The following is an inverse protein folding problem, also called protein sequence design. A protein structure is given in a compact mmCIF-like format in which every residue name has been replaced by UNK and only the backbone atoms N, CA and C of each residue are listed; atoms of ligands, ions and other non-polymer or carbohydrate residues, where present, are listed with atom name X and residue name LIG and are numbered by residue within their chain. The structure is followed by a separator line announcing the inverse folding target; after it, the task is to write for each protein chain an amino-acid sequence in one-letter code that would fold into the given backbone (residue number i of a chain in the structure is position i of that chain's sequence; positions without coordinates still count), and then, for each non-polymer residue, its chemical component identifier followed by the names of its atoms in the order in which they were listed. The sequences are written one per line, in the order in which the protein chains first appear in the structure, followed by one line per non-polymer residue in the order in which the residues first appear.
data_IF_196481212255
#
_entry.id   IF_196481212255
#
_cell.length_a   1.000
_cell.length_b   1.000
_cell.length_c   1.000
_cell.angle_alpha   90.00
_cell.angle_beta   90.00
_cell.angle_gamma   90.00
#
_symmetry.space_group_name_H-M   'P 1'
#
loop_
_entity.id
_entity.type
_entity.pdbx_description
1 polymer ?
#
# COMPACT_ATOMS: atom_id res chain seq x y z
N UNK A 1 -11.54 -26.02 -3.33
CA UNK A 1 -11.61 -24.64 -3.28
C UNK A 1 -10.14 -24.34 -3.07
N UNK A 2 -9.30 -23.91 -3.93
CA UNK A 2 -8.08 -23.53 -4.02
C UNK A 2 -8.40 -22.00 -3.65
N UNK A 3 -7.56 -22.11 -2.02
CA UNK A 3 -7.45 -20.65 -1.51
C UNK A 3 -6.79 -20.14 -2.59
N UNK A 4 -6.95 -18.69 -3.02
CA UNK A 4 -5.62 -17.99 -3.81
C UNK A 4 -5.43 -17.35 -2.54
N UNK A 5 -3.97 -17.86 -2.49
CA UNK A 5 -3.30 -17.25 -1.41
C UNK A 5 -3.10 -15.64 -1.83
N UNK A 6 -3.68 -14.93 -1.78
CA UNK A 6 -3.78 -13.52 -2.11
C UNK A 6 -2.36 -13.03 -1.01
N UNK A 7 -1.16 -12.39 -1.53
CA UNK A 7 -0.15 -12.48 -1.37
C UNK A 7 -0.15 -10.77 -1.58
N UNK A 8 -0.78 -10.20 -0.42
CA UNK A 8 -0.78 -8.22 -0.35
C UNK A 8 0.65 -7.60 -0.84
N UNK A 9 2.27 -7.96 -0.44
CA UNK A 9 3.15 -7.98 -0.56
C UNK A 9 3.72 -8.09 -2.07
N UNK A 10 3.15 -9.18 -2.81
CA UNK A 10 3.24 -8.85 -4.08
C UNK A 10 2.43 -8.21 -4.89
N UNK A 11 1.26 -8.19 -4.38
CA UNK A 11 -0.01 -6.88 -4.78
C UNK A 11 0.97 -5.69 -5.03
N UNK A 12 1.49 -4.99 -4.05
CA UNK A 12 2.18 -3.42 -3.86
C UNK A 12 3.28 -4.11 -4.46
N UNK A 13 4.41 -4.73 -5.02
CA UNK A 13 5.56 -4.67 -5.55
C UNK A 13 4.76 -4.74 -7.09
N UNK A 14 3.67 -5.01 -7.39
CA UNK A 14 3.62 -5.04 -9.12
C UNK A 14 2.83 -3.40 -9.17
N UNK A 15 2.07 -2.94 -7.88
CA UNK A 15 1.99 -1.45 -8.08
C UNK A 15 3.08 -0.66 -8.07
N UNK A 16 4.51 -1.33 -7.58
CA UNK A 16 5.68 -0.28 -8.06
C UNK A 16 6.23 0.24 -6.40
N UNK A 17 5.85 -0.40 -5.51
CA UNK A 17 6.59 -0.46 -4.01
C UNK A 17 7.71 -1.30 -4.53
N UNK A 18 9.05 -0.43 -3.56
CA UNK A 18 9.89 -1.34 -3.30
C UNK A 18 10.06 -1.76 -1.96
N UNK A 19 10.90 -2.28 -1.40
CA UNK A 19 11.03 -3.04 -0.03
C UNK A 19 12.15 -2.24 0.28
N UNK A 20 11.80 -1.37 1.40
CA UNK A 20 13.15 -0.81 2.38
C UNK A 20 13.78 -2.08 3.20
N UNK A 21 12.61 -2.36 4.12
CA UNK A 21 12.85 -3.71 4.78
C UNK A 21 11.65 -4.83 4.64
N UNK A 22 11.65 -5.76 6.44
CA UNK A 22 10.71 -6.72 6.44
C UNK A 22 8.97 -5.86 6.15
N UNK A 23 8.95 -4.71 7.16
CA UNK A 23 7.74 -4.08 6.88
C UNK A 23 7.71 -2.95 6.69
N UNK A 24 8.88 -2.36 6.06
CA UNK A 24 8.74 -1.03 5.46
C UNK A 24 8.65 -1.39 3.86
N UNK A 25 8.02 -0.55 3.54
CA UNK A 25 8.14 -0.13 1.63
C UNK A 25 7.86 1.07 1.06
N UNK A 26 8.15 1.40 0.21
CA UNK A 26 8.31 3.08 -0.59
C UNK A 26 7.81 2.98 -1.91
N UNK A 27 6.86 4.13 -2.24
CA UNK A 27 6.52 4.02 -3.59
C UNK A 27 6.75 5.61 -4.05
N UNK A 28 7.31 5.56 -4.85
CA UNK A 28 8.24 6.78 -5.40
C UNK A 28 7.46 8.00 -6.59
N UNK A 29 6.55 8.85 -5.92
CA UNK A 29 6.08 9.23 -7.39
C UNK A 29 6.84 10.43 -7.85
N UNK A 30 7.70 10.92 -7.34
CA UNK A 30 8.70 12.05 -8.22
C UNK A 30 9.65 11.96 -7.07
N UNK A 31 10.74 13.05 -7.59
CA UNK A 31 12.48 12.88 -6.74
C UNK A 31 11.96 13.49 -5.76
N UNK A 32 11.31 14.36 -5.15
CA UNK A 32 10.95 15.14 -4.00
C UNK A 32 9.12 14.51 -2.90
N UNK A 33 9.06 13.25 -3.69
CA UNK A 33 7.77 13.22 -2.79
C UNK A 33 7.88 11.28 -3.06
N UNK A 34 7.51 10.90 -2.09
CA UNK A 34 7.35 9.43 -1.76
C UNK A 34 6.65 9.05 -0.73
N UNK A 35 6.05 7.66 -0.89
CA UNK A 35 4.87 7.32 0.01
C UNK A 35 5.16 6.17 0.76
N UNK A 36 5.71 6.16 2.24
CA UNK A 36 5.54 4.91 2.99
C UNK A 36 4.55 4.44 3.24
N UNK A 37 4.50 3.02 3.06
CA UNK A 37 3.70 2.03 3.60
C UNK A 37 4.18 0.98 4.60
N UNK A 38 4.09 0.66 5.67
CA UNK A 38 4.16 -0.12 6.81
C UNK A 38 2.99 -1.11 6.88
N UNK A 39 3.98 -2.62 7.30
CA UNK A 39 3.04 -3.35 7.25
C UNK A 39 3.52 -3.95 8.71
N UNK A 40 2.39 -3.93 9.84
CA UNK A 40 2.33 -4.30 11.22
C UNK A 40 1.31 -4.79 11.93
N UNK A 41 1.39 -5.88 12.59
CA UNK A 41 0.28 -6.86 12.97
C UNK A 41 -0.55 -6.84 12.32
N UNK A 42 -0.57 -7.18 10.84
CA UNK A 42 -1.73 -7.67 10.02
C UNK A 42 -2.54 -6.72 9.34
N UNK A 43 -2.08 -5.40 9.91
CA UNK A 43 -2.23 -4.11 9.36
C UNK A 43 -1.47 -3.81 8.12
N UNK A 44 -1.83 -2.74 7.27
CA UNK A 44 -1.38 -1.76 6.19
C UNK A 44 -1.31 -0.36 6.82
N UNK A 45 -0.26 0.43 7.12
CA UNK A 45 -0.40 1.56 7.53
C UNK A 45 0.20 2.32 6.44
N UNK A 46 -0.33 3.82 5.86
CA UNK A 46 0.27 4.81 5.29
C UNK A 46 0.11 6.18 5.63
N UNK A 47 1.51 6.51 6.26
CA UNK A 47 0.91 8.15 7.18
C UNK A 47 0.92 9.20 5.75
N UNK A 48 -0.20 9.45 5.52
CA UNK A 48 -0.95 10.72 4.85
C UNK A 48 0.21 12.10 5.28
N UNK A 49 0.04 11.98 6.61
CA UNK A 49 0.18 13.42 7.32
C UNK A 49 0.68 13.53 8.60
N UNK A 50 1.97 14.23 9.46
CA UNK A 50 2.32 13.94 10.40
C UNK A 50 1.09 13.19 11.87
N UNK A 51 0.15 14.20 11.86
CA UNK A 51 -1.09 13.35 12.25
C UNK A 51 -1.98 12.66 12.08
N UNK A 52 -2.02 12.29 10.86
CA UNK A 52 -2.58 11.69 10.36
C UNK A 52 -2.35 10.44 8.98
N UNK A 53 -2.05 9.11 9.86
CA UNK A 53 -2.20 7.38 9.55
C UNK A 53 -3.32 7.44 8.44
N UNK A 54 -3.31 6.40 7.50
CA UNK A 54 -4.53 5.58 7.08
C UNK A 54 -3.86 4.55 7.59
N UNK A 55 -4.76 3.34 8.36
CA UNK A 55 -4.49 1.89 9.07
C UNK A 55 -5.54 0.98 8.31
N UNK A 56 -5.18 -0.27 7.90
CA UNK A 56 -6.25 -1.02 8.01
C UNK A 56 -6.03 -2.07 7.46
N UNK A 57 -6.76 -3.07 7.61
CA UNK A 57 -6.29 -4.85 8.03
C UNK A 57 -5.66 -5.26 6.29
N UNK A 58 -4.88 -5.66 6.31
CA UNK A 58 -3.97 -6.30 4.74
C UNK A 58 -5.77 -6.97 4.34
N UNK A 59 -5.54 -6.82 3.01
CA UNK A 59 -6.57 -7.22 2.54
C UNK A 59 -6.66 -8.93 2.01
N UNK A 60 -7.71 -9.19 1.86
CA UNK A 60 -7.46 -10.83 1.58
C UNK A 60 -8.03 -11.34 0.20
N UNK A 61 -7.84 -10.53 -0.88
CA UNK A 61 -8.25 -10.72 -2.29
C UNK A 61 -7.55 -9.28 -2.86
N UNK A 62 -7.49 -9.36 -4.04
CA UNK A 62 -7.10 -8.11 -5.11
C UNK A 62 -8.26 -7.55 -5.03
N UNK A 63 -9.47 -7.53 -5.29
CA UNK A 63 -10.40 -6.67 -5.40
C UNK A 63 -11.05 -5.62 -4.23
N UNK A 64 -10.31 -6.01 -3.38
CA UNK A 64 -10.02 -5.53 -2.01
C UNK A 64 -9.11 -4.31 -1.88
N UNK A 65 -7.96 -4.97 -2.23
CA UNK A 65 -6.68 -4.00 -2.28
C UNK A 65 -6.69 -3.02 -3.14
N UNK A 66 -7.24 -3.19 -4.80
CA UNK A 66 -7.65 -1.96 -5.41
C UNK A 66 -8.33 -1.08 -4.88
N UNK A 67 -9.75 -1.74 -4.45
CA UNK A 67 -10.51 -0.33 -3.96
C UNK A 67 -9.98 0.23 -3.00
N UNK A 68 -8.96 -0.19 -1.59
CA UNK A 68 -8.80 0.51 -0.75
C UNK A 68 -7.17 0.90 -1.10
N UNK A 69 -6.23 0.92 -2.11
CA UNK A 69 -5.60 1.85 -3.00
C UNK A 69 -6.00 3.18 -3.84
N UNK A 70 -7.32 2.71 -4.14
CA UNK A 70 -8.02 3.58 -4.78
C UNK A 70 -8.43 4.88 -4.53
N UNK A 71 -8.75 4.68 -3.10
CA UNK A 71 -8.98 5.70 -2.11
C UNK A 71 -8.21 6.57 -1.31
N UNK A 72 -7.22 5.36 -0.94
CA UNK A 72 -5.16 5.97 -0.86
C UNK A 72 -4.91 6.94 -1.74
N UNK A 73 -5.12 6.79 -2.89
CA UNK A 73 -4.64 7.34 -4.19
C UNK A 73 -5.47 8.73 -4.24
N UNK A 74 -6.84 8.73 -4.01
CA UNK A 74 -7.44 10.10 -4.21
C UNK A 74 -7.12 10.72 -2.41
N UNK A 75 -6.82 10.19 -1.35
CA UNK A 75 -6.23 11.06 -0.67
C UNK A 75 -5.20 11.55 -0.48
N UNK A 76 -4.02 10.92 -1.22
CA UNK A 76 -2.89 11.09 -1.34
C UNK A 76 -2.97 12.14 -2.48
N UNK A 77 -2.97 12.20 -3.66
CA UNK A 77 -3.86 12.96 -4.40
C UNK A 77 -2.50 12.42 -5.44
N UNK A 78 -2.10 11.35 -5.17
CA UNK A 78 -1.38 10.44 -6.01
C UNK A 78 -1.88 9.41 -7.39
N UNK A 79 -1.28 9.78 -8.23
CA UNK A 79 -1.45 8.89 -9.77
C UNK A 79 -0.87 7.96 -9.10
N UNK A 80 -1.26 6.69 -9.12
CA UNK A 80 -0.52 4.91 -8.83
C UNK A 80 -0.47 4.78 -10.68
N UNK A 81 0.65 4.81 -11.49
CA UNK A 81 0.66 4.40 -12.37
C UNK A 81 0.00 3.04 -12.82
N UNK A 82 -1.10 3.68 -13.29
CA UNK A 82 -2.04 2.24 -14.30
C UNK A 82 -1.46 1.36 -15.02
#
# INVERSE_FOLDING_TARGET
MEKENFEFKNYIFQKGFEKVDETNFVYKVSNDYEVNLYIEQGDYIIPVSPDLEFRKEIPKNEKQAEKEFAVISEVLKISLNK
#
